data_IF_490696028314
#
_entry.id   IF_490696028314
#
_cell.length_a   1.000
_cell.length_b   1.000
_cell.length_c   1.000
_cell.angle_alpha   90.00
_cell.angle_beta   90.00
_cell.angle_gamma   90.00
#
_symmetry.space_group_name_H-M   'P 1'
#
loop_
_entity.id
_entity.type
_entity.pdbx_description
1 polymer ?
#
# COMPACT_ATOMS: atom_id res chain seq x y z
N UNK A 1 -0.42 9.51 71.60
CA UNK A 1 0.85 9.00 70.89
C UNK A 1 1.05 8.55 70.15
N UNK A 2 0.51 8.47 68.75
CA UNK A 2 0.53 7.39 68.05
C UNK A 2 1.69 7.05 67.23
N UNK A 3 2.36 6.53 67.43
CA UNK A 3 3.67 6.27 66.51
C UNK A 3 3.32 5.63 65.28
N UNK A 4 3.30 6.62 64.17
CA UNK A 4 2.90 5.72 63.00
C UNK A 4 4.22 5.31 62.45
N UNK A 5 3.96 4.35 62.28
CA UNK A 5 5.57 3.23 61.22
C UNK A 5 5.43 3.48 59.75
N UNK A 6 6.53 4.07 59.55
CA UNK A 6 6.84 4.63 58.36
C UNK A 6 7.48 3.37 57.58
N UNK A 7 7.70 2.32 58.13
CA UNK A 7 8.44 1.61 57.11
C UNK A 7 7.38 0.56 56.29
N UNK A 8 6.35 0.48 56.95
CA UNK A 8 5.29 -0.08 56.52
C UNK A 8 4.99 0.60 54.33
N UNK A 9 5.34 1.92 54.07
CA UNK A 9 4.39 2.75 53.10
C UNK A 9 5.73 2.54 52.21
N UNK A 10 6.91 2.22 52.03
CA UNK A 10 8.27 2.37 51.41
C UNK A 10 8.49 0.72 50.73
N UNK A 11 7.71 -0.88 50.76
CA UNK A 11 8.16 -1.66 50.00
C UNK A 11 7.23 -1.89 49.26
N UNK A 12 5.76 -0.91 49.06
CA UNK A 12 4.91 -0.80 47.34
C UNK A 12 5.29 -0.06 46.63
N UNK A 13 6.65 0.77 46.51
CA UNK A 13 7.29 1.68 45.47
C UNK A 13 8.55 0.72 44.98
N UNK A 14 8.39 -0.22 44.44
CA UNK A 14 9.31 -0.96 43.98
C UNK A 14 8.34 -2.29 43.03
N UNK A 15 7.88 -1.67 41.91
CA UNK A 15 7.12 -2.85 41.17
C UNK A 15 6.59 -1.74 40.13
N UNK A 16 6.99 -0.27 39.08
CA UNK A 16 7.03 0.15 38.70
C UNK A 16 7.89 0.72 37.44
N UNK A 17 9.18 0.51 37.79
CA UNK A 17 10.25 0.79 36.99
C UNK A 17 11.00 -0.70 35.95
N UNK A 18 10.29 -1.69 35.49
CA UNK A 18 10.55 -2.30 34.09
C UNK A 18 9.77 -2.41 32.95
N UNK A 19 9.10 -0.88 32.73
CA UNK A 19 8.89 -0.39 30.95
C UNK A 19 9.52 0.90 30.34
N UNK A 20 10.54 1.30 31.21
CA UNK A 20 11.27 2.02 30.43
C UNK A 20 12.32 1.66 29.33
N UNK A 21 11.77 1.85 28.19
CA UNK A 21 12.33 1.89 27.19
C UNK A 21 12.83 0.86 26.15
N UNK A 22 11.98 0.08 25.80
CA UNK A 22 12.07 -0.89 24.57
C UNK A 22 10.61 -0.14 23.60
N UNK A 23 10.94 1.09 23.13
CA UNK A 23 10.12 1.80 21.96
C UNK A 23 10.87 2.99 21.44
N UNK A 24 11.92 2.93 20.93
CA UNK A 24 12.39 3.79 20.34
C UNK A 24 13.50 3.38 19.04
N UNK A 25 13.22 2.99 18.08
CA UNK A 25 14.10 2.50 17.03
C UNK A 25 12.83 2.48 15.60
N UNK A 26 11.79 2.35 16.55
CA UNK A 26 10.79 2.09 14.52
C UNK A 26 9.97 3.12 14.41
N UNK A 27 10.71 4.16 14.85
CA UNK A 27 10.18 5.37 14.73
C UNK A 27 10.43 6.85 13.41
N UNK A 28 11.04 6.28 12.98
CA UNK A 28 11.77 6.70 11.43
C UNK A 28 10.56 6.29 10.22
N UNK A 29 9.90 7.19 10.03
CA UNK A 29 9.15 7.25 8.68
C UNK A 29 10.20 7.17 7.64
N UNK A 30 10.38 6.18 6.87
CA UNK A 30 11.21 6.00 5.62
C UNK A 30 10.44 7.44 4.41
N UNK A 31 11.13 7.97 3.62
CA UNK A 31 10.28 8.52 2.19
C UNK A 31 10.42 7.18 1.35
N UNK A 32 9.00 7.26 0.68
CA UNK A 32 8.63 6.10 -0.48
C UNK A 32 8.25 6.94 -1.11
N UNK A 33 8.65 6.52 -2.74
CA UNK A 33 8.12 7.31 -4.11
C UNK A 33 7.65 6.45 -4.86
N UNK A 34 6.71 6.65 -5.40
CA UNK A 34 6.29 5.80 -7.05
C UNK A 34 6.06 6.66 -8.33
N UNK A 35 6.80 6.31 -9.21
CA UNK A 35 6.50 6.79 -9.94
C UNK A 35 5.64 6.36 -11.21
N UNK A 36 4.64 6.50 -11.22
CA UNK A 36 3.20 5.98 -12.13
C UNK A 36 3.67 6.35 -13.48
N UNK A 37 3.79 5.59 -14.33
CA UNK A 37 3.63 5.40 -15.61
C UNK A 37 2.52 5.27 -16.44
N UNK A 38 1.81 5.15 -17.43
CA UNK A 38 0.91 4.30 -18.38
C UNK A 38 1.40 3.85 -19.33
N UNK A 39 1.01 2.52 -19.50
CA UNK A 39 1.85 1.99 -20.71
C UNK A 39 1.03 2.08 -21.67
N UNK A 40 0.23 2.26 -21.57
CA UNK A 40 -1.01 2.49 -22.84
C UNK A 40 -1.17 4.18 -24.17
N UNK A 41 -1.47 3.58 -25.15
CA UNK A 41 -1.46 4.84 -26.01
C UNK A 41 -2.93 5.20 -25.81
N UNK A 42 -3.62 5.24 -24.37
CA UNK A 42 -4.95 5.99 -24.52
C UNK A 42 -5.39 7.57 -23.99
N UNK A 43 -5.70 7.71 -24.71
CA UNK A 43 -6.20 9.23 -24.46
C UNK A 43 -7.20 9.41 -23.57
N UNK A 44 -6.44 9.65 -22.18
CA UNK A 44 -7.43 10.19 -21.12
C UNK A 44 -8.22 11.30 -21.47
N UNK A 45 -9.39 11.41 -22.33
CA UNK A 45 -10.18 12.60 -22.10
C UNK A 45 -10.52 13.75 -21.30
N UNK A 46 -10.61 12.47 -19.70
CA UNK A 46 -11.34 12.95 -18.95
C UNK A 46 -10.31 13.06 -17.67
N UNK A 47 -10.58 13.97 -16.45
CA UNK A 47 -9.69 14.08 -15.20
C UNK A 47 -10.61 12.58 -14.71
N UNK A 48 -9.15 11.57 -14.81
CA UNK A 48 -9.11 10.17 -13.56
C UNK A 48 -8.26 10.98 -12.75
N UNK A 49 -8.86 9.93 -11.65
CA UNK A 49 -8.02 9.82 -10.62
C UNK A 49 -7.10 8.50 -10.12
N UNK A 50 -5.94 8.42 -9.93
CA UNK A 50 -5.06 7.53 -9.34
C UNK A 50 -5.20 7.17 -8.11
N UNK A 51 -5.65 5.71 -7.81
CA UNK A 51 -5.32 4.90 -6.44
C UNK A 51 -4.02 4.67 -6.42
N UNK A 52 -3.55 4.90 -5.25
CA UNK A 52 -2.80 3.97 -4.82
C UNK A 52 -3.02 3.84 -3.53
N UNK A 53 -2.96 2.24 -3.51
CA UNK A 53 -3.06 1.35 -2.28
C UNK A 53 -1.90 0.74 -1.66
N UNK A 54 -1.71 0.90 -0.29
CA UNK A 54 -0.63 0.25 0.21
C UNK A 54 -1.02 -0.45 1.19
N UNK A 55 0.00 -1.74 1.22
CA UNK A 55 -0.96 -3.17 2.45
C UNK A 55 0.00 -3.86 2.79
N UNK A 56 -0.08 -4.28 3.88
CA UNK A 56 1.00 -4.43 4.78
C UNK A 56 0.45 -6.42 4.69
N UNK A 57 1.05 -7.58 4.32
CA UNK A 57 0.93 -8.71 4.61
C UNK A 57 0.90 -9.36 6.02
N UNK A 58 -0.09 -10.14 6.09
CA UNK A 58 0.14 -10.77 7.77
C UNK A 58 0.88 -11.60 7.50
N UNK A 59 1.93 -11.82 8.51
CA UNK A 59 3.10 -12.61 8.79
C UNK A 59 2.76 -14.61 8.66
N UNK A 60 3.46 -15.11 8.53
CA UNK A 60 2.83 -16.82 8.13
C UNK A 60 1.76 -17.25 7.05
N UNK A 61 1.60 -16.59 6.17
CA UNK A 61 0.37 -16.79 5.61
C UNK A 61 1.13 -17.24 3.88
N UNK A 62 0.93 -18.48 3.36
CA UNK A 62 1.71 -18.45 1.88
C UNK A 62 0.73 -18.05 0.54
N UNK A 63 -0.59 -18.10 1.00
CA UNK A 63 -1.62 -17.64 0.19
C UNK A 63 -2.61 -16.42 0.56
N UNK A 64 -2.64 -15.35 0.47
CA UNK A 64 -3.93 -14.68 0.85
C UNK A 64 -4.53 -13.74 -0.39
N UNK A 65 -5.43 -13.17 -0.47
CA UNK A 65 -6.28 -12.31 -1.00
C UNK A 65 -5.83 -10.96 -0.83
N UNK A 66 -6.09 -10.02 -2.23
CA UNK A 66 -6.09 -8.93 -1.64
C UNK A 66 -7.29 -8.15 -1.28
N UNK A 67 -8.22 -9.18 -1.26
CA UNK A 67 -9.78 -8.75 0.17
C UNK A 67 -9.46 -9.17 1.43
N UNK A 68 -8.15 -9.38 2.10
CA UNK A 68 -7.74 -10.56 3.14
C UNK A 68 -6.69 -9.88 3.89
N UNK A 69 -6.31 -9.06 3.01
CA UNK A 69 -5.04 -8.02 3.66
C UNK A 69 -5.40 -6.78 4.35
N UNK A 70 -4.74 -6.57 5.09
CA UNK A 70 -4.93 -4.64 5.82
C UNK A 70 -4.18 -3.53 4.80
N UNK A 71 -5.01 -2.99 4.94
CA UNK A 71 -4.57 -1.42 4.01
C UNK A 71 -4.33 -1.05 4.79
N UNK A 72 -3.04 -0.34 4.88
CA UNK A 72 -1.99 0.76 6.10
C UNK A 72 -2.89 1.97 5.48
N UNK A 73 -2.69 2.08 4.07
CA UNK A 73 -2.64 3.78 3.47
C UNK A 73 -3.41 3.78 2.43
N UNK A 74 -4.07 4.65 2.03
CA UNK A 74 -4.53 4.83 0.42
C UNK A 74 -4.18 6.56 -0.13
N UNK A 75 -3.43 6.66 -1.15
CA UNK A 75 -3.73 8.05 -1.88
C UNK A 75 -4.48 8.02 -2.97
N UNK A 76 -5.17 9.43 -3.33
CA UNK A 76 -5.65 9.61 -4.58
C UNK A 76 -5.20 10.86 -5.01
N UNK A 77 -4.72 11.10 -6.27
CA UNK A 77 -4.27 11.81 -7.21
C UNK A 77 -4.96 12.05 -8.59
N UNK A 78 -5.31 13.06 -8.51
CA UNK A 78 -5.76 13.67 -10.59
C UNK A 78 -4.50 13.10 -10.99
N UNK A 79 -4.88 11.87 -12.05
CA UNK A 79 -3.87 12.17 -13.39
C UNK A 79 -3.46 12.63 -14.03
N UNK A 80 -1.74 13.83 -14.11
CA UNK A 80 -1.71 14.37 -15.00
C UNK A 80 -1.32 13.38 -16.56
N UNK A 81 -0.58 14.32 -17.18
CA UNK A 81 -0.28 13.77 -18.37
C UNK A 81 1.72 13.82 -18.28
N UNK A 82 1.89 15.04 -17.58
CA UNK A 82 3.81 14.96 -17.76
C UNK A 82 4.30 14.25 -16.86
N UNK A 83 3.46 14.08 -15.37
CA UNK A 83 4.49 12.80 -14.15
C UNK A 83 3.31 12.85 -13.27
N UNK A 84 3.54 11.44 -12.74
CA UNK A 84 2.43 11.25 -11.64
C UNK A 84 3.20 10.45 -10.53
N UNK A 85 3.92 11.25 -9.91
CA UNK A 85 4.71 11.18 -8.52
C UNK A 85 3.67 10.82 -7.50
N UNK A 86 3.93 9.87 -6.68
CA UNK A 86 3.23 9.65 -5.25
C UNK A 86 4.44 9.62 -4.10
N UNK A 87 3.82 10.27 -3.45
CA UNK A 87 5.55 10.74 -2.05
C UNK A 87 4.77 10.22 -0.92
N UNK A 88 4.97 8.89 -0.29
CA UNK A 88 5.01 8.70 1.27
C UNK A 88 5.95 8.92 2.07
N UNK A 89 5.62 8.36 3.49
CA UNK A 89 6.16 8.79 4.21
C UNK A 89 6.01 6.86 5.27
N UNK A 90 6.51 5.98 5.92
CA UNK A 90 6.02 4.66 5.84
C UNK A 90 7.04 4.00 6.91
N UNK A 91 6.82 4.06 7.93
CA UNK A 91 7.87 3.22 8.91
C UNK A 91 8.62 2.04 7.99
N UNK A 92 9.69 1.52 8.55
CA UNK A 92 11.05 0.31 7.75
C UNK A 92 9.73 -0.83 8.34
N UNK A 93 9.46 -1.98 7.09
CA UNK A 93 8.40 -2.92 6.66
C UNK A 93 8.35 -3.25 5.33
N UNK A 94 8.25 -4.66 5.24
CA UNK A 94 7.76 -5.22 4.23
C UNK A 94 5.90 -4.72 3.85
N UNK A 95 5.71 -4.01 2.62
CA UNK A 95 4.98 -3.55 1.54
C UNK A 95 4.49 -4.11 0.72
N UNK A 96 3.29 -4.37 0.15
CA UNK A 96 2.41 -4.48 -1.00
C UNK A 96 2.14 -3.41 -1.35
N UNK A 97 1.62 -2.85 -2.92
CA UNK A 97 1.38 -1.88 -3.14
C UNK A 97 0.43 -1.97 -4.62
N UNK A 98 -1.14 -1.76 -4.74
CA UNK A 98 -1.73 -1.57 -5.65
C UNK A 98 -2.23 -0.29 -6.05
N UNK A 99 -1.82 0.05 -7.65
CA UNK A 99 -2.40 1.25 -8.10
C UNK A 99 -3.31 1.46 -9.09
N UNK A 100 -4.00 1.77 -9.06
CA UNK A 100 -5.27 1.77 -10.46
C UNK A 100 -5.92 3.08 -10.63
N UNK A 101 -6.56 3.42 -11.70
CA UNK A 101 -7.18 4.58 -12.29
C UNK A 101 -8.94 4.04 -12.00
N UNK A 102 -9.33 4.68 -11.38
CA UNK A 102 -10.82 4.66 -11.18
C UNK A 102 -11.93 5.82 -12.81
N UNK A 103 -12.02 4.50 -13.25
CA UNK A 103 -12.85 5.04 -14.54
C UNK A 103 -14.32 5.23 -14.14
N UNK A 104 -15.13 4.94 -13.20
CA UNK A 104 -16.06 5.00 -13.15
C UNK A 104 -16.82 5.66 -11.57
N UNK A 105 -15.74 5.81 -10.56
CA UNK A 105 -15.91 6.88 -9.36
C UNK A 105 -16.18 6.10 -8.18
N UNK A 106 -16.05 4.60 -8.72
CA UNK A 106 -16.90 3.65 -7.55
C UNK A 106 -15.23 3.80 -5.99
N UNK A 107 -14.54 4.53 -6.53
CA UNK A 107 -12.93 4.16 -5.68
C UNK A 107 -12.74 2.39 -5.46
N UNK A 108 -13.18 2.18 -6.21
CA UNK A 108 -12.55 0.67 -6.36
C UNK A 108 -12.13 0.02 -7.29
N UNK A 109 -11.23 -0.94 -7.45
CA UNK A 109 -10.66 -1.46 -8.88
C UNK A 109 -11.81 -2.63 -9.30
N UNK A 110 -12.13 -2.40 -10.45
CA UNK A 110 -12.83 -3.03 -11.22
C UNK A 110 -12.90 -4.26 -12.03
N UNK A 111 -13.19 -5.56 -11.53
CA UNK A 111 -12.59 -7.00 -12.42
C UNK A 111 -14.41 -7.48 -13.08
N UNK A 112 -13.68 -7.83 -13.77
CA UNK A 112 -15.01 -8.78 -14.93
C UNK A 112 -15.24 -10.30 -14.09
N UNK A 113 -15.93 -10.80 -14.18
CA UNK A 113 -16.39 -12.04 -14.32
C UNK A 113 -15.64 -13.10 -13.88
N UNK A 114 -14.98 -13.01 -14.94
CA UNK A 114 -13.76 -14.10 -14.92
C UNK A 114 -12.29 -13.62 -13.77
N UNK A 115 -11.98 -12.56 -13.26
CA UNK A 115 -11.45 -12.28 -12.43
C UNK A 115 -10.36 -11.10 -12.71
N UNK A 116 -10.76 -10.94 -14.49
CA UNK A 116 -9.58 -9.91 -15.03
C UNK A 116 -9.93 -8.46 -14.60
N UNK A 117 -9.20 -7.45 -14.49
CA UNK A 117 -8.87 -6.05 -14.54
C UNK A 117 -9.90 -5.52 -15.53
N UNK A 118 -10.91 -4.64 -15.19
CA UNK A 118 -11.33 -4.18 -16.20
C UNK A 118 -10.58 -2.64 -16.62
N UNK A 119 -10.16 -2.09 -15.20
CA UNK A 119 -9.36 -0.64 -15.47
C UNK A 119 -7.76 -0.75 -15.49
N UNK A 120 -7.30 0.46 -16.07
CA UNK A 120 -5.64 0.36 -15.98
C UNK A 120 -5.48 0.26 -14.40
N UNK A 121 -4.31 -0.79 -14.36
CA UNK A 121 -4.03 -1.28 -13.10
C UNK A 121 -2.62 -1.88 -13.62
N UNK A 122 -1.99 -1.33 -11.93
CA UNK A 122 -0.55 -1.91 -11.71
C UNK A 122 -0.12 -2.12 -10.75
N UNK A 123 1.05 -2.91 -9.83
CA UNK A 123 1.56 -3.21 -8.99
C UNK A 123 3.10 -3.29 -8.58
N UNK A 124 3.06 -3.01 -7.68
CA UNK A 124 4.93 -3.15 -6.85
C UNK A 124 5.60 -4.65 -8.16
N UNK A 125 6.88 -3.93 -8.18
CA UNK A 125 7.49 -5.06 -9.33
C UNK A 125 6.88 -5.50 -10.36
N UNK A 126 6.25 -4.83 -10.51
CA UNK A 126 5.26 -5.01 -12.19
C UNK A 126 5.06 -6.02 -12.42
N UNK A 127 4.58 -7.49 -12.02
CA UNK A 127 4.21 -8.40 -12.27
C UNK A 127 3.17 -8.73 -13.91
N UNK A 128 3.38 -10.07 -13.69
CA UNK A 128 2.83 -10.28 -15.53
C UNK A 128 1.17 -10.47 -15.23
N UNK A 129 0.50 -9.74 -15.57
CA UNK A 129 -1.04 -9.84 -15.21
C UNK A 129 -1.75 -10.65 -16.69
N UNK A 130 -1.16 -12.13 -16.79
CA UNK A 130 -1.65 -12.88 -17.83
C UNK A 130 -2.96 -13.72 -17.43
N UNK A 131 -3.45 -13.57 -16.02
CA UNK A 131 -4.65 -14.47 -15.38
C UNK A 131 -5.15 -13.46 -14.40
N UNK A 132 -5.20 -12.30 -14.38
CA UNK A 132 -6.10 -11.51 -13.26
C UNK A 132 -4.88 -10.89 -12.33
N UNK A 133 -5.20 -10.47 -11.54
CA UNK A 133 -4.66 -9.69 -10.28
C UNK A 133 -3.20 -11.04 -9.88
N UNK A 134 -2.40 -10.19 -9.77
CA UNK A 134 -0.93 -11.15 -9.28
C UNK A 134 -1.65 -11.54 -7.88
N UNK A 135 -0.61 -12.82 -7.28
CA UNK A 135 -1.29 -13.00 -6.11
C UNK A 135 0.13 -11.82 -5.11
N UNK A 136 -0.80 -10.93 -3.88
CA UNK A 136 -0.88 -9.69 -2.83
C UNK A 136 0.96 -9.99 -3.31
N UNK A 137 2.19 -11.34 -2.68
CA UNK A 137 3.15 -11.33 -2.25
C UNK A 137 4.09 -11.12 -3.40
N UNK A 138 3.70 -11.18 -4.43
CA UNK A 138 4.53 -11.05 -5.87
C UNK A 138 4.50 -9.42 -6.13
N UNK A 139 3.55 -8.78 -5.27
CA UNK A 139 3.16 -6.91 -5.64
C UNK A 139 4.01 -6.69 -4.25
N UNK A 140 4.64 -7.18 -3.30
CA UNK A 140 5.47 -6.79 -2.27
C UNK A 140 7.05 -6.02 -2.49
N UNK A 141 7.04 -5.21 -1.83
CA UNK A 141 8.63 -4.98 -2.03
C UNK A 141 9.04 -3.96 0.29
N UNK A 142 10.80 -4.69 0.09
CA UNK A 142 10.59 -4.31 1.52
C UNK A 142 10.91 -2.92 1.91
N UNK A 143 10.56 -1.73 2.47
CA UNK A 143 11.43 -0.21 2.87
C UNK A 143 12.20 -0.46 4.35
N UNK A 144 13.13 -0.51 3.69
CA UNK A 144 14.29 -0.67 4.69
C UNK A 144 15.60 1.09 4.94
N UNK A 145 15.06 1.76 3.62
CA UNK A 145 15.41 2.96 3.03
C UNK A 145 15.02 3.82 2.43
N UNK A 146 15.49 5.14 1.77
CA UNK A 146 14.70 5.63 1.15
C UNK A 146 14.77 5.47 -0.44
N UNK A 147 13.35 4.62 -0.85
CA UNK A 147 12.71 4.24 -1.70
C UNK A 147 12.48 4.78 -2.79
N UNK A 148 12.33 4.64 -3.98
CA UNK A 148 11.73 4.73 -5.68
C UNK A 148 11.46 3.66 -6.18
N UNK A 149 9.99 3.48 -6.57
CA UNK A 149 9.98 2.47 -7.64
C UNK A 149 9.21 2.75 -8.59
N UNK A 150 9.51 2.74 -10.26
CA UNK A 150 8.30 2.84 -11.30
C UNK A 150 8.03 1.75 -11.11
N UNK A 151 6.53 2.07 -11.49
CA UNK A 151 5.02 1.56 -11.44
C UNK A 151 4.62 1.42 -13.15
N UNK A 152 4.26 0.69 -13.74
CA UNK A 152 3.45 0.77 -14.99
C UNK A 152 2.18 0.44 -14.88
N UNK A 153 1.43 0.82 -15.13
CA UNK A 153 0.02 0.62 -15.02
C UNK A 153 -0.42 0.17 -16.56
N UNK A 154 -0.95 -0.56 -16.51
CA UNK A 154 -1.36 -1.77 -17.86
C UNK A 154 -2.65 -1.80 -17.87
N UNK A 155 -3.55 -0.97 -18.86
CA UNK A 155 -5.09 -1.17 -19.20
C UNK A 155 -5.41 -2.31 -20.06
N UNK A 156 -6.20 -2.57 -20.43
CA UNK A 156 -7.07 -4.24 -20.89
C UNK A 156 -6.85 -3.56 -22.03
N UNK A 157 -6.29 -3.85 -23.25
CA UNK A 157 -6.25 -3.86 -24.36
C UNK A 157 -8.23 -4.22 -24.91
N UNK A 158 -8.84 -2.97 -25.06
CA UNK A 158 -10.26 -3.47 -25.34
C UNK A 158 -9.90 -4.30 -26.96
N UNK A 159 -10.64 -5.28 -26.80
CA UNK A 159 -10.96 -5.75 -28.46
C UNK A 159 -11.04 -4.66 -29.39
N UNK A 160 -9.73 -4.15 -30.14
CA UNK A 160 -10.29 -2.98 -31.57
C UNK A 160 -11.64 -3.48 -31.85
N UNK A 161 -12.44 -2.93 -31.63
CA UNK A 161 -13.30 -2.76 -32.64
C UNK A 161 -12.82 -3.14 -34.17
N UNK A 162 -12.90 -4.01 -35.16
CA UNK A 162 -12.82 -4.42 -36.28
C UNK A 162 -14.03 -3.44 -36.55
N UNK A 163 -13.47 -2.29 -37.21
CA UNK A 163 -14.22 -1.42 -38.14
C UNK A 163 -15.07 -2.06 -39.61
N UNK A 164 -15.62 -2.40 -39.46
CA UNK A 164 -16.18 -3.42 -41.16
C UNK A 164 -15.52 -2.60 -41.81
#
# INVERSE_FOLDING_TARGET
MIRLNIAFLVRFLFCLLAFSSVKSLADSKLPLGFNITITDDFKYEKNFVIHTQIYQLPEQTTEVNWADILEVTSHHQPYKSDSNLVELKLPANQYCARFFIDTNDNQKLDVSSIGLPVEPVGFANNPILTFGEPAPSEACFALDSALQLDIRLRAKKSKRRFKP
#
